data_IF_025667226897
#
_entry.id   IF_025667226897
#
_cell.length_a   1.000
_cell.length_b   1.000
_cell.length_c   1.000
_cell.angle_alpha   90.00
_cell.angle_beta   90.00
_cell.angle_gamma   90.00
#
_symmetry.space_group_name_H-M   'P 1'
#
loop_
_entity.id
_entity.type
_entity.pdbx_description
1 polymer ?
#
# COMPACT_ATOMS: atom_id res chain seq x y z
N UNK A 1 2.00 -43.28 -8.30
CA UNK A 1 3.51 -43.33 -8.83
C UNK A 1 3.56 -41.90 -9.47
N UNK A 2 4.79 -41.27 -9.45
CA UNK A 2 5.81 -40.40 -9.77
C UNK A 2 6.37 -41.13 -11.03
N UNK A 3 7.18 -40.43 -11.91
CA UNK A 3 7.16 -38.83 -12.37
C UNK A 3 7.47 -38.58 -13.55
N UNK A 4 7.11 -37.48 -13.77
CA UNK A 4 8.45 -37.06 -15.16
C UNK A 4 7.96 -35.89 -16.42
N UNK A 5 8.99 -34.63 -16.09
CA UNK A 5 9.15 -33.83 -17.15
C UNK A 5 10.07 -32.42 -16.59
N UNK A 6 10.97 -32.79 -15.91
CA UNK A 6 12.50 -32.67 -17.15
C UNK A 6 12.76 -31.06 -17.58
N UNK A 7 13.42 -30.31 -16.93
CA UNK A 7 13.70 -29.01 -17.62
C UNK A 7 14.78 -29.79 -18.08
N UNK A 8 15.25 -29.31 -19.34
CA UNK A 8 16.47 -29.36 -19.91
C UNK A 8 17.08 -28.56 -20.60
N UNK A 9 18.47 -27.50 -20.49
CA UNK A 9 18.47 -26.44 -21.82
C UNK A 9 20.33 -26.22 -21.73
N UNK A 10 20.65 -26.15 -22.52
CA UNK A 10 22.18 -25.80 -22.85
C UNK A 10 22.47 -25.60 -24.19
N UNK A 11 23.62 -24.92 -24.46
CA UNK A 11 23.78 -23.57 -25.00
C UNK A 11 23.22 -23.61 -26.86
N UNK A 12 23.80 -22.36 -27.14
CA UNK A 12 25.16 -22.34 -28.01
C UNK A 12 26.07 -20.79 -27.70
N UNK A 13 27.33 -20.89 -28.34
CA UNK A 13 28.04 -19.51 -28.44
C UNK A 13 27.88 -18.77 -29.27
N UNK A 14 28.33 -17.82 -29.62
CA UNK A 14 28.90 -16.68 -31.11
C UNK A 14 28.30 -15.74 -30.96
N UNK A 15 29.08 -14.64 -30.81
CA UNK A 15 29.88 -13.76 -31.26
C UNK A 15 29.13 -12.03 -31.97
N UNK A 16 29.85 -11.19 -32.25
CA UNK A 16 29.92 -10.30 -33.03
C UNK A 16 28.73 -8.79 -32.95
N UNK A 17 29.63 -7.13 -33.72
CA UNK A 17 28.74 -6.47 -33.74
C UNK A 17 28.93 -5.57 -33.07
N UNK A 18 29.99 -4.48 -32.65
CA UNK A 18 31.41 -4.08 -33.52
C UNK A 18 30.54 -2.35 -33.70
N UNK A 19 31.24 -1.21 -33.50
CA UNK A 19 31.83 -0.56 -33.96
C UNK A 19 32.46 0.55 -32.98
N UNK A 20 33.28 0.80 -33.47
CA UNK A 20 34.06 1.96 -33.98
C UNK A 20 33.74 3.40 -33.81
N UNK A 21 34.52 4.68 -33.42
CA UNK A 21 36.03 4.69 -34.03
C UNK A 21 37.52 5.79 -33.12
N UNK A 22 38.20 5.25 -32.69
CA UNK A 22 39.32 5.70 -33.40
C UNK A 22 39.95 7.26 -33.11
N UNK A 23 41.21 7.24 -32.38
CA UNK A 23 42.80 7.52 -32.77
C UNK A 23 43.82 7.60 -31.40
N UNK A 24 44.60 7.79 -31.54
CA UNK A 24 46.26 7.32 -31.88
C UNK A 24 47.20 7.52 -31.29
N UNK A 25 48.97 7.35 -31.23
CA UNK A 25 49.45 6.79 -32.10
C UNK A 25 50.61 6.03 -32.01
N UNK A 26 51.34 4.89 -32.17
CA UNK A 26 52.54 4.51 -32.12
C UNK A 26 53.78 4.38 -30.91
N UNK A 27 54.73 4.09 -30.81
CA UNK A 27 55.76 3.26 -31.53
C UNK A 27 57.02 2.29 -30.82
N UNK A 28 57.26 1.32 -31.43
CA UNK A 28 58.74 1.15 -31.08
C UNK A 28 58.84 -0.55 -30.53
N UNK A 29 59.88 -1.38 -30.39
CA UNK A 29 59.55 -2.71 -31.12
C UNK A 29 60.44 -3.72 -30.62
N UNK A 30 60.31 -5.00 -30.79
CA UNK A 30 61.30 -5.97 -31.32
C UNK A 30 61.97 -7.22 -30.04
N UNK A 31 61.62 -8.04 -30.03
CA UNK A 31 62.85 -9.60 -29.40
C UNK A 31 62.81 -10.48 -30.72
N UNK A 32 64.01 -11.81 -30.46
CA UNK A 32 64.54 -13.19 -31.06
C UNK A 32 64.79 -13.65 -30.59
N UNK A 33 64.42 -14.96 -30.04
CA UNK A 33 64.67 -16.00 -30.72
C UNK A 33 66.15 -16.76 -30.40
N UNK A 34 66.19 -18.20 -29.85
CA UNK A 34 68.01 -18.74 -29.35
C UNK A 34 67.37 -20.12 -30.45
N UNK A 35 68.83 -20.68 -30.47
CA UNK A 35 68.77 -22.23 -30.94
C UNK A 35 70.73 -22.51 -31.24
N UNK A 36 71.06 -23.97 -30.79
CA UNK A 36 72.19 -23.81 -30.36
C UNK A 36 73.00 -25.04 -31.68
N UNK A 37 74.39 -25.07 -31.19
CA UNK A 37 75.30 -26.03 -32.19
C UNK A 37 76.64 -25.89 -32.15
N UNK A 38 77.63 -27.08 -31.69
CA UNK A 38 79.15 -27.20 -31.90
C UNK A 38 80.07 -27.05 -30.96
N UNK A 39 81.19 -27.50 -30.66
CA UNK A 39 82.18 -28.58 -30.73
C UNK A 39 83.25 -28.36 -29.75
N UNK A 40 83.68 -29.74 -29.57
CA UNK A 40 84.85 -29.13 -28.84
C UNK A 40 86.55 -29.90 -29.88
N UNK A 41 88.01 -29.54 -29.58
CA UNK A 41 87.88 -30.53 -28.01
C UNK A 41 89.22 -29.79 -27.88
N UNK A 42 90.37 -31.28 -26.67
CA UNK A 42 91.56 -31.26 -26.66
C UNK A 42 92.77 -29.75 -25.33
N UNK A 43 93.28 -30.82 -24.55
CA UNK A 43 93.95 -30.14 -23.80
C UNK A 43 95.28 -30.54 -23.50
N UNK A 44 96.97 -30.41 -23.26
CA UNK A 44 97.07 -30.55 -21.86
C UNK A 44 98.56 -29.80 -21.23
N UNK A 45 98.30 -29.81 -20.16
CA UNK A 45 99.76 -30.25 -19.24
C UNK A 45 100.26 -28.35 -18.29
N UNK A 46 100.97 -28.65 -18.03
CA UNK A 46 101.78 -27.15 -16.89
C UNK A 46 103.14 -27.64 -16.89
N UNK A 47 104.33 -26.83 -16.74
CA UNK A 47 104.89 -26.90 -15.88
C UNK A 47 105.45 -25.27 -15.43
N UNK A 48 105.91 -24.38 -14.07
CA UNK A 48 106.55 -25.22 -13.60
C UNK A 48 107.35 -23.94 -12.30
N UNK A 49 106.85 -23.68 -11.35
CA UNK A 49 107.62 -22.71 -10.37
C UNK A 49 108.64 -21.32 -10.41
N UNK A 50 109.11 -20.84 -9.54
CA UNK A 50 109.83 -19.80 -9.78
C UNK A 50 109.36 -18.59 -9.05
N UNK A 51 110.05 -18.43 -7.65
CA UNK A 51 109.89 -16.91 -6.50
C UNK A 51 111.59 -16.55 -6.55
N UNK A 52 111.54 -15.26 -6.34
CA UNK A 52 111.45 -14.70 -4.77
C UNK A 52 111.18 -13.40 -4.82
N UNK A 53 111.19 -12.58 -3.77
CA UNK A 53 111.24 -11.18 -3.10
C UNK A 53 112.52 -11.24 -2.83
N UNK A 54 112.64 -9.07 -3.11
CA UNK A 54 112.74 -8.70 -1.69
C UNK A 54 112.20 -7.43 -1.24
N UNK A 55 112.35 -6.99 -0.16
CA UNK A 55 111.75 -5.50 0.28
C UNK A 55 112.95 -4.97 1.51
N UNK A 56 112.61 -4.17 1.73
CA UNK A 56 111.63 -2.63 1.94
C UNK A 56 111.67 -1.35 1.78
N UNK A 57 110.79 -0.30 1.52
CA UNK A 57 111.88 1.37 2.08
C UNK A 57 110.27 1.70 3.08
N UNK A 58 111.14 2.99 3.47
CA UNK A 58 109.84 3.39 5.02
C UNK A 58 109.40 4.46 4.57
N UNK A 59 108.25 4.99 5.62
CA UNK A 59 107.12 5.54 5.92
C UNK A 59 108.08 7.13 5.59
N UNK A 60 106.70 7.69 5.33
CA UNK A 60 106.88 9.36 5.84
C UNK A 60 104.99 9.82 5.84
N UNK A 61 104.61 10.68 6.59
CA UNK A 61 103.38 11.06 7.60
C UNK A 61 103.00 12.03 7.83
N UNK A 62 101.79 12.86 6.27
CA UNK A 62 101.13 13.74 6.90
C UNK A 62 99.91 14.27 5.68
N UNK A 63 98.80 14.79 5.94
CA UNK A 63 98.47 15.74 6.93
C UNK A 63 96.70 15.03 6.93
N UNK A 64 96.28 15.08 8.51
CA UNK A 64 95.00 14.65 8.86
C UNK A 64 93.85 15.54 8.42
N UNK A 65 94.48 16.79 7.51
CA UNK A 65 93.30 17.82 8.04
C UNK A 65 92.32 18.01 6.18
N UNK A 66 92.75 17.13 5.74
CA UNK A 66 92.09 16.83 3.82
C UNK A 66 90.70 15.99 4.33
N UNK A 67 90.92 14.76 5.05
CA UNK A 67 90.06 13.68 5.71
C UNK A 67 89.07 14.77 6.70
N UNK A 68 89.43 15.17 7.55
CA UNK A 68 88.20 15.97 8.87
C UNK A 68 87.42 16.99 7.44
N UNK A 69 88.11 18.18 6.53
CA UNK A 69 87.47 18.39 5.70
C UNK A 69 86.23 17.79 4.75
N UNK A 70 86.71 16.64 3.90
CA UNK A 70 85.81 15.94 3.87
C UNK A 70 84.86 15.43 4.03
N UNK A 71 85.41 14.84 5.12
CA UNK A 71 83.82 14.08 6.50
C UNK A 71 83.19 15.57 6.76
N UNK A 72 83.67 16.54 7.16
CA UNK A 72 82.84 17.89 7.47
C UNK A 72 81.81 18.34 6.37
N UNK A 73 82.28 18.34 5.17
CA UNK A 73 81.23 18.22 3.83
C UNK A 73 79.86 17.21 4.06
N UNK A 74 80.82 15.85 3.85
CA UNK A 74 80.06 14.94 3.80
C UNK A 74 79.15 15.00 5.22
N UNK A 75 79.72 15.19 6.58
CA UNK A 75 78.26 15.43 7.88
C UNK A 75 77.46 16.56 7.20
N UNK A 76 77.81 17.59 6.68
CA UNK A 76 76.62 19.05 6.46
C UNK A 76 75.76 18.70 5.24
N UNK A 77 76.27 17.74 4.02
CA UNK A 77 75.22 17.50 3.20
C UNK A 77 74.35 16.17 3.40
N UNK A 78 74.96 15.45 4.54
CA UNK A 78 74.05 14.23 5.27
C UNK A 78 73.19 15.46 6.16
N UNK A 79 73.34 16.08 6.78
CA UNK A 79 72.23 16.96 7.80
C UNK A 79 71.52 17.32 6.70
N UNK A 80 71.98 18.23 5.63
CA UNK A 80 71.00 18.66 4.96
C UNK A 80 70.16 17.47 3.93
N UNK A 81 70.91 16.68 3.65
CA UNK A 81 69.87 15.62 3.46
C UNK A 81 68.73 14.85 3.96
N UNK A 82 69.02 14.66 5.39
CA UNK A 82 68.47 14.75 6.56
C UNK A 82 67.15 15.46 6.50
N UNK A 83 67.81 17.07 6.68
CA UNK A 83 66.49 17.97 6.87
C UNK A 83 65.53 17.73 5.64
N UNK A 84 66.44 17.68 4.45
CA UNK A 84 65.33 17.41 3.25
C UNK A 84 64.65 16.52 2.81
N UNK A 85 65.23 15.16 3.59
CA UNK A 85 64.16 13.94 3.90
C UNK A 85 63.27 14.02 4.82
N UNK A 86 62.87 14.59 6.53
CA UNK A 86 62.51 15.07 6.97
C UNK A 86 61.58 16.04 6.73
N UNK A 87 61.87 17.03 5.99
CA UNK A 87 60.51 17.85 4.83
C UNK A 87 60.11 17.03 3.88
N UNK A 88 60.47 16.19 3.46
CA UNK A 88 59.99 15.29 2.07
C UNK A 88 58.98 14.11 2.43
N UNK A 89 59.51 13.69 3.63
CA UNK A 89 58.19 12.45 4.19
C UNK A 89 57.53 13.10 5.08
N UNK A 90 56.77 14.20 4.33
CA UNK A 90 55.56 14.88 4.91
C UNK A 90 54.93 14.70 5.46
N UNK A 91 54.46 15.42 6.51
CA UNK A 91 53.57 15.06 7.79
C UNK A 91 52.36 14.30 7.39
N UNK A 92 52.18 13.28 7.40
CA UNK A 92 51.04 12.18 7.10
C UNK A 92 50.04 11.46 8.50
N UNK A 93 49.07 11.83 8.29
CA UNK A 93 48.44 11.43 9.78
C UNK A 93 47.77 9.97 9.28
N UNK A 94 47.10 9.23 9.85
CA UNK A 94 46.23 7.89 9.31
C UNK A 94 45.02 8.55 9.70
N UNK A 95 43.79 8.36 8.78
CA UNK A 95 42.45 8.39 8.84
C UNK A 95 41.81 7.97 10.06
N UNK A 96 41.11 8.31 10.54
CA UNK A 96 40.93 7.69 11.83
C UNK A 96 39.16 6.81 11.61
N UNK A 97 38.95 6.11 12.35
CA UNK A 97 37.47 5.60 12.03
C UNK A 97 36.57 6.21 12.25
N UNK A 98 35.70 7.06 11.37
CA UNK A 98 34.47 7.89 11.87
C UNK A 98 33.33 7.21 11.20
N UNK A 99 33.10 5.64 10.79
CA UNK A 99 32.04 5.23 10.25
C UNK A 99 30.97 4.48 11.31
N UNK A 100 29.94 4.98 11.03
CA UNK A 100 28.90 4.75 12.33
C UNK A 100 28.97 5.90 13.62
N UNK A 101 29.82 6.46 13.39
CA UNK A 101 29.61 8.18 14.23
C UNK A 101 28.65 8.98 13.87
N UNK A 102 28.01 9.57 14.52
CA UNK A 102 27.83 10.81 14.07
C UNK A 102 27.96 12.22 13.47
N UNK A 103 27.89 12.67 12.60
CA UNK A 103 28.14 13.96 12.15
C UNK A 103 29.13 14.74 12.76
N UNK A 104 28.88 15.17 13.96
CA UNK A 104 29.30 16.21 14.96
C UNK A 104 30.99 15.55 15.08
N UNK A 105 30.59 13.75 15.64
CA UNK A 105 31.27 13.44 16.40
C UNK A 105 32.54 12.79 15.43
N UNK A 106 32.63 12.62 14.10
CA UNK A 106 33.45 12.34 13.32
C UNK A 106 33.75 13.74 12.85
N UNK A 107 33.32 14.91 12.78
CA UNK A 107 33.93 16.28 12.50
C UNK A 107 34.73 16.60 13.85
N UNK A 108 34.27 16.44 15.05
CA UNK A 108 35.50 16.36 16.55
C UNK A 108 36.49 15.62 16.15
N UNK A 109 36.70 14.07 15.88
CA UNK A 109 37.55 13.19 16.04
C UNK A 109 38.56 13.11 14.46
N UNK A 110 37.85 14.09 13.35
CA UNK A 110 38.98 14.36 12.38
C UNK A 110 39.08 15.69 13.25
N UNK A 111 39.42 16.26 13.88
CA UNK A 111 39.16 18.41 14.03
C UNK A 111 40.43 17.45 14.76
N UNK A 112 40.61 16.69 15.86
CA UNK A 112 41.45 15.94 16.91
C UNK A 112 42.71 15.19 16.22
N UNK A 113 42.64 15.07 15.25
CA UNK A 113 43.61 14.27 14.22
C UNK A 113 44.30 15.86 13.24
N UNK A 114 44.13 16.44 13.34
CA UNK A 114 44.19 17.67 12.64
C UNK A 114 43.95 18.10 11.35
N UNK A 115 42.83 16.71 10.82
CA UNK A 115 42.14 17.03 9.39
C UNK A 115 40.73 17.70 9.63
N UNK A 116 40.79 17.88 8.20
CA UNK A 116 39.06 18.53 8.11
C UNK A 116 38.41 17.56 7.72
N UNK A 117 37.00 17.65 8.29
CA UNK A 117 35.72 16.60 7.71
C UNK A 117 34.97 17.51 7.07
N UNK A 118 33.89 17.08 5.83
CA UNK A 118 33.15 17.49 5.11
C UNK A 118 32.32 16.09 4.37
N UNK A 119 30.93 16.54 4.94
CA UNK A 119 29.67 15.63 4.47
C UNK A 119 30.05 16.26 2.84
N UNK A 120 29.85 15.20 1.94
CA UNK A 120 29.96 15.37 0.62
C UNK A 120 28.53 15.50 -0.03
N UNK A 121 28.18 14.28 0.67
CA UNK A 121 26.40 13.17 0.09
C UNK A 121 25.93 12.99 1.03
N UNK A 122 24.47 12.18 0.83
CA UNK A 122 23.81 11.65 1.85
C UNK A 122 22.96 10.59 1.63
N UNK A 123 23.52 9.34 1.74
CA UNK A 123 22.43 8.24 0.70
C UNK A 123 21.28 8.10 2.31
N UNK A 124 20.08 7.05 1.67
CA UNK A 124 19.77 6.31 2.65
C UNK A 124 20.32 4.59 2.68
N UNK A 125 19.87 4.35 4.16
CA UNK A 125 20.81 3.07 4.85
C UNK A 125 20.02 2.24 5.59
N UNK A 126 19.60 1.21 6.02
CA UNK A 126 18.86 0.06 6.13
C UNK A 126 19.81 -0.62 7.52
N UNK A 127 21.10 0.20 8.18
CA UNK A 127 21.98 -0.30 9.16
C UNK A 127 22.05 0.90 9.82
N UNK A 128 22.47 1.98 9.80
CA UNK A 128 22.75 3.35 10.31
C UNK A 128 21.81 4.18 10.25
N UNK A 129 21.22 4.69 11.51
CA UNK A 129 20.80 5.65 11.78
C UNK A 129 20.98 7.21 10.95
N UNK A 130 20.00 8.13 10.62
CA UNK A 130 20.05 9.41 10.16
C UNK A 130 21.27 9.96 10.51
N UNK A 131 22.17 10.51 10.39
CA UNK A 131 22.83 11.63 10.78
C UNK A 131 24.40 11.00 11.10
N UNK A 132 24.10 9.42 10.83
CA UNK A 132 25.57 8.62 10.74
C UNK A 132 26.47 8.64 9.75
N UNK A 133 27.89 8.50 9.49
CA UNK A 133 28.83 8.44 8.32
C UNK A 133 28.87 6.75 7.83
N UNK A 134 28.28 7.13 6.62
CA UNK A 134 28.33 5.64 5.86
C UNK A 134 29.53 5.07 5.87
N UNK A 135 30.40 6.12 5.36
CA UNK A 135 31.31 5.95 4.14
C UNK A 135 32.47 7.29 4.47
N UNK A 136 33.52 6.94 4.11
CA UNK A 136 34.93 8.42 3.81
C UNK A 136 35.82 7.61 3.06
N UNK A 137 36.43 9.15 2.38
CA UNK A 137 37.32 9.08 1.30
C UNK A 137 38.02 10.29 1.76
N UNK A 138 39.38 9.74 2.06
CA UNK A 138 40.05 8.29 2.36
C UNK A 138 39.38 7.77 3.85
N UNK A 139 39.13 6.16 3.46
CA UNK A 139 38.28 5.18 4.25
C UNK A 139 39.52 5.09 5.48
N UNK A 140 39.01 4.53 6.35
CA UNK A 140 40.16 4.58 7.97
C UNK A 140 41.28 3.91 7.38
N UNK A 141 42.38 4.25 8.42
CA UNK A 141 43.84 3.81 8.68
C UNK A 141 44.82 3.67 6.99
N UNK A 142 44.18 5.15 6.60
CA UNK A 142 44.96 5.37 5.16
C UNK A 142 45.99 6.57 5.43
N UNK A 143 47.10 7.08 4.84
CA UNK A 143 47.35 7.81 5.16
C UNK A 143 47.26 8.93 4.36
N UNK A 144 46.85 10.36 5.01
CA UNK A 144 46.64 11.41 4.62
C UNK A 144 47.57 12.83 4.69
N UNK A 145 47.54 13.52 4.20
CA UNK A 145 48.44 14.92 4.76
C UNK A 145 47.73 15.28 5.64
N UNK A 146 48.72 15.93 6.57
CA UNK A 146 48.04 16.86 8.23
C UNK A 146 47.45 17.90 8.07
N UNK A 147 47.11 18.01 6.79
CA UNK A 147 45.81 19.03 6.47
C UNK A 147 44.57 18.90 6.33
N UNK A 148 44.68 17.82 5.43
CA UNK A 148 44.04 17.04 4.56
C UNK A 148 42.20 16.98 4.82
N UNK A 149 41.78 16.73 3.72
CA UNK A 149 39.91 16.84 4.32
C UNK A 149 39.64 15.23 3.63
N UNK A 150 39.12 14.67 5.10
CA UNK A 150 38.29 13.57 4.89
C UNK A 150 36.99 13.81 4.07
N UNK A 151 36.34 13.68 3.67
CA UNK A 151 34.81 13.76 2.46
C UNK A 151 34.50 12.51 3.07
N UNK A 152 33.32 12.78 3.96
CA UNK A 152 32.18 11.50 4.18
C UNK A 152 30.55 11.60 3.39
N UNK A 153 30.10 10.71 2.89
CA UNK A 153 28.61 9.98 3.10
C UNK A 153 27.87 10.08 3.83
N UNK A 154 26.55 10.35 4.71
CA UNK A 154 26.10 10.47 5.83
C UNK A 154 25.08 9.60 5.51
N UNK A 155 24.22 9.05 6.61
CA UNK A 155 22.75 8.03 6.17
C UNK A 155 21.76 9.59 6.46
N UNK A 156 20.38 9.02 5.71
CA UNK A 156 19.55 9.88 6.02
C UNK A 156 18.49 8.81 6.86
N UNK A 157 18.97 7.67 7.07
CA UNK A 157 18.25 6.83 7.40
C UNK A 157 17.66 5.46 6.76
N UNK A 158 16.44 4.75 6.73
CA UNK A 158 16.23 4.11 5.68
C UNK A 158 15.47 4.60 4.90
N UNK A 159 15.17 4.02 3.81
CA UNK A 159 14.12 4.78 2.51
C UNK A 159 12.54 4.73 2.80
N UNK A 160 11.79 5.38 3.29
CA UNK A 160 10.49 5.13 3.53
C UNK A 160 9.41 5.95 2.25
N UNK A 161 8.43 4.93 2.04
CA UNK A 161 6.96 5.22 1.45
C UNK A 161 5.94 5.64 2.09
N UNK A 162 5.23 6.95 1.61
CA UNK A 162 4.62 7.14 3.05
C UNK A 162 2.87 6.63 1.56
N UNK A 163 1.94 5.74 2.79
CA UNK A 163 0.60 5.45 2.06
C UNK A 163 -0.45 6.65 1.87
N UNK A 164 -0.53 6.94 0.60
CA UNK A 164 -1.32 8.48 0.34
C UNK A 164 -2.68 8.03 0.80
N UNK A 165 -3.31 9.21 1.41
CA UNK A 165 -5.09 9.42 1.57
C UNK A 165 -6.06 8.81 -0.12
N UNK A 166 -6.56 7.40 0.58
CA UNK A 166 -7.25 6.97 -0.50
C UNK A 166 -8.76 6.57 0.08
N UNK A 167 -9.21 7.44 1.21
CA UNK A 167 -10.45 7.60 1.44
C UNK A 167 -11.99 7.97 0.25
N UNK A 168 -13.18 7.59 -0.19
CA UNK A 168 -13.81 7.40 -1.34
C UNK A 168 -13.44 7.41 -2.94
N UNK A 169 -11.78 6.93 -2.77
CA UNK A 169 -11.25 6.70 -4.14
C UNK A 169 -11.45 5.10 -4.94
N UNK A 170 -11.72 5.11 -5.88
CA UNK A 170 -12.26 4.07 -6.37
C UNK A 170 -10.91 2.93 -6.78
N UNK A 171 -11.06 1.64 -6.60
CA UNK A 171 -9.89 0.75 -6.32
C UNK A 171 -9.27 0.70 -7.82
N UNK A 172 -9.33 1.00 -8.81
CA UNK A 172 -8.83 0.94 -9.87
C UNK A 172 -7.38 2.30 -9.86
N UNK A 173 -7.94 3.15 -9.47
CA UNK A 173 -7.33 4.63 -9.35
C UNK A 173 -6.14 4.26 -8.24
N UNK A 174 -7.02 4.15 -6.99
CA UNK A 174 -6.05 3.49 -5.81
C UNK A 174 -4.98 2.49 -5.98
N UNK A 175 -5.39 1.60 -6.58
CA UNK A 175 -4.00 0.45 -7.06
C UNK A 175 -3.07 0.97 -7.94
N UNK A 176 -3.39 2.21 -9.02
CA UNK A 176 -2.52 3.14 -9.66
C UNK A 176 -1.15 4.03 -8.37
N UNK A 177 -2.06 4.63 -7.82
CA UNK A 177 -1.78 5.62 -6.75
C UNK A 177 -1.09 5.41 -6.05
N UNK A 178 -0.59 3.65 -5.33
CA UNK A 178 0.08 3.02 -4.37
C UNK A 178 1.23 2.50 -5.50
N UNK A 179 1.04 2.91 -6.51
CA UNK A 179 2.43 2.04 -7.47
C UNK A 179 3.18 3.20 -7.95
N UNK A 180 2.36 4.34 -8.57
CA UNK A 180 2.84 5.42 -9.09
C UNK A 180 3.34 6.50 -8.14
N UNK A 181 2.50 6.51 -7.42
CA UNK A 181 3.50 7.70 -6.05
C UNK A 181 3.85 7.20 -4.95
N UNK A 182 3.91 5.99 -4.58
CA UNK A 182 3.90 5.37 -3.02
C UNK A 182 5.76 4.35 -3.45
N UNK A 183 5.11 3.61 -4.63
CA UNK A 183 5.72 2.20 -4.93
C UNK A 183 5.73 1.64 -3.61
N UNK A 184 4.46 1.48 -3.83
CA UNK A 184 3.21 0.18 -2.69
C UNK A 184 2.70 -0.78 -3.83
N UNK A 185 3.17 -2.19 -3.07
CA UNK A 185 2.24 -3.29 -3.60
C UNK A 185 0.52 -3.11 -2.99
N UNK A 186 -0.31 -3.58 -3.93
CA UNK A 186 -1.71 -3.72 -3.15
C UNK A 186 -1.80 -5.22 -3.02
N UNK A 187 -2.65 -6.07 -2.38
CA UNK A 187 -3.20 -7.15 -1.97
C UNK A 187 -4.10 -7.54 -3.24
N UNK A 188 -4.37 -8.83 -3.98
CA UNK A 188 -4.68 -9.03 -4.86
C UNK A 188 -6.50 -9.01 -4.25
N UNK A 189 -6.31 -9.55 -3.03
CA UNK A 189 -7.56 -10.09 -2.49
C UNK A 189 -7.85 -8.51 -1.64
N UNK A 190 -9.30 -8.06 -1.47
CA UNK A 190 -9.73 -6.74 -1.06
C UNK A 190 -10.81 -6.94 -0.46
N UNK A 191 -10.50 -6.70 1.23
CA UNK A 191 -11.79 -6.46 2.13
C UNK A 191 -12.97 -5.95 2.19
N UNK A 192 -13.99 -6.52 2.05
CA UNK A 192 -15.23 -5.85 2.02
C UNK A 192 -15.83 -6.02 3.17
N UNK A 193 -16.67 -4.21 3.32
CA UNK A 193 -17.12 -4.05 4.49
C UNK A 193 -18.42 -2.97 4.03
N UNK A 194 -19.07 -3.59 4.85
CA UNK A 194 -20.81 -2.12 4.68
C UNK A 194 -20.19 -0.98 5.12
N UNK A 195 -20.48 0.06 4.61
CA UNK A 195 -20.25 1.65 5.11
C UNK A 195 -21.71 2.27 4.73
N UNK A 196 -22.54 3.01 5.50
CA UNK A 196 -23.53 3.69 5.37
C UNK A 196 -22.99 5.05 4.69
N UNK A 197 -21.87 5.65 5.24
CA UNK A 197 -21.49 6.95 4.31
C UNK A 197 -20.27 7.05 2.91
N UNK A 198 -19.66 5.63 2.58
CA UNK A 198 -19.13 5.37 1.75
C UNK A 198 -20.04 4.32 0.17
N UNK A 199 -19.72 5.45 -0.99
CA UNK A 199 -20.82 4.72 -1.70
C UNK A 199 -19.62 3.33 -2.41
N UNK A 200 -20.69 2.74 -2.72
CA UNK A 200 -20.52 1.10 -3.03
C UNK A 200 -19.19 0.99 -4.19
N UNK A 201 -18.25 -0.21 -3.80
CA UNK A 201 -16.86 -0.16 -4.87
C UNK A 201 -15.86 1.10 -4.34
N UNK A 202 -16.08 2.42 -3.53
CA UNK A 202 -15.29 3.09 -2.98
C UNK A 202 -14.47 2.14 -1.87
N UNK A 203 -13.19 3.20 -1.39
CA UNK A 203 -12.61 2.83 -0.31
C UNK A 203 -13.02 3.24 1.07
N UNK A 204 -12.66 2.38 1.53
CA UNK A 204 -12.91 3.18 3.23
C UNK A 204 -11.98 3.52 3.60
N UNK A 205 -10.95 2.57 3.47
CA UNK A 205 -9.86 2.99 4.01
C UNK A 205 -8.50 1.34 3.59
N UNK A 206 -7.36 1.52 3.92
CA UNK A 206 -6.42 0.69 3.82
C UNK A 206 -5.70 0.34 5.10
N UNK A 207 -5.17 -0.54 4.88
CA UNK A 207 -4.44 -1.48 6.00
C UNK A 207 -2.95 -2.13 5.45
N UNK A 208 -1.61 -1.60 6.27
CA UNK A 208 -1.21 -0.14 6.87
C UNK A 208 -1.90 0.87 6.63
N UNK A 209 -2.31 1.83 7.38
CA UNK A 209 -3.58 3.61 7.48
C UNK A 209 -2.57 4.30 6.78
N UNK A 210 -3.40 5.51 5.84
CA UNK A 210 -2.27 6.50 5.07
C UNK A 210 -1.50 7.25 6.25
N UNK A 211 -1.02 7.37 5.73
CA UNK A 211 0.32 8.15 6.70
C UNK A 211 1.62 7.01 6.97
N UNK A 212 0.88 6.04 6.72
CA UNK A 212 1.95 4.99 7.43
C UNK A 212 3.52 5.15 6.23
N UNK A 213 3.93 5.47 7.21
CA UNK A 213 6.13 5.13 6.52
C UNK A 213 6.37 3.78 6.22
N UNK A 214 6.28 2.85 5.13
CA UNK A 214 6.62 1.56 4.78
C UNK A 214 8.07 1.30 4.02
N UNK A 215 8.23 0.20 3.76
CA UNK A 215 9.59 0.01 2.73
C UNK A 215 8.64 -0.13 1.30
N UNK A 216 10.32 -0.19 0.24
CA UNK A 216 9.30 -0.35 -1.45
C UNK A 216 8.88 -1.34 -1.38
N UNK A 217 7.93 -1.46 -2.16
CA UNK A 217 7.04 -3.10 -2.60
C UNK A 217 6.11 -3.44 -1.79
N UNK A 218 6.15 -3.17 -0.22
CA UNK A 218 5.30 -3.50 0.87
C UNK A 218 3.56 -3.56 0.61
N UNK A 219 3.20 -4.15 1.01
CA UNK A 219 1.77 -4.86 0.89
C UNK A 219 0.54 -3.89 1.66
N UNK A 220 -0.19 -2.94 1.02
CA UNK A 220 -1.67 -2.14 1.53
C UNK A 220 -2.70 -3.34 1.29
N UNK A 221 -3.29 -3.62 1.93
CA UNK A 221 -4.62 -4.28 1.97
C UNK A 221 -5.87 -3.03 1.61
N UNK A 222 -6.61 -2.89 0.94
CA UNK A 222 -7.92 -2.26 0.22
C UNK A 222 -8.90 -2.53 0.92
N UNK A 223 -9.51 -1.39 1.78
CA UNK A 223 -10.83 -2.18 2.35
C UNK A 223 -12.29 -0.88 2.14
N UNK A 224 -12.26 -2.07 1.43
CA UNK A 224 -14.05 -1.35 -0.23
C UNK A 224 -15.12 -1.36 0.42
N UNK A 225 -15.79 -0.59 0.02
CA UNK A 225 -17.42 -0.04 0.57
C UNK A 225 -18.14 -1.48 -0.13
N UNK A 226 -19.59 -2.35 0.87
CA UNK A 226 -20.20 -2.68 -0.07
C UNK A 226 -21.50 -2.06 -0.21
N UNK A 227 -21.20 -0.91 0.20
CA UNK A 227 -22.10 0.33 -0.06
C UNK A 227 -22.88 0.03 1.67
N UNK A 228 -23.98 0.69 1.83
CA UNK A 228 -24.70 1.24 2.93
C UNK A 228 -25.17 -0.74 3.96
N UNK A 229 -25.52 -1.24 4.59
CA UNK A 229 -25.80 -2.18 5.05
C UNK A 229 -27.06 -2.72 5.00
N UNK A 230 -27.70 -3.43 3.86
CA UNK A 230 -29.10 -3.97 3.86
C UNK A 230 -30.00 -4.56 4.99
N UNK A 231 -31.10 -4.36 4.89
CA UNK A 231 -32.41 -4.34 6.38
C UNK A 231 -33.06 -5.36 5.54
N UNK A 232 -33.57 -6.44 6.65
CA UNK A 232 -35.00 -7.88 6.25
C UNK A 232 -35.86 -6.84 5.80
N UNK A 233 -36.72 -6.90 5.02
CA UNK A 233 -37.82 -6.28 4.39
C UNK A 233 -39.16 -7.00 4.73
N UNK A 234 -40.03 -6.35 6.03
CA UNK A 234 -41.20 -6.95 6.30
C UNK A 234 -42.14 -7.02 5.09
N UNK A 235 -42.65 -8.77 5.57
CA UNK A 235 -44.02 -8.34 4.64
C UNK A 235 -45.04 -8.23 5.74
N UNK A 236 -45.83 -7.24 4.91
CA UNK A 236 -47.09 -6.34 5.54
C UNK A 236 -48.69 -6.72 5.11
N UNK A 237 -48.41 -7.58 4.03
CA UNK A 237 -49.85 -7.99 3.63
C UNK A 237 -50.72 -8.59 4.38
N UNK A 238 -52.18 -8.06 4.09
CA UNK A 238 -53.14 -8.21 5.02
C UNK A 238 -53.09 -7.67 6.14
N UNK A 239 -51.91 -6.54 6.24
CA UNK A 239 -52.18 -5.32 7.75
C UNK A 239 -53.07 -4.46 7.83
N UNK A 240 -53.39 -3.66 8.36
CA UNK A 240 -53.62 -2.27 8.50
C UNK A 240 -52.46 -1.44 7.74
N UNK A 241 -53.02 -0.40 6.39
CA UNK A 241 -52.22 0.15 6.06
C UNK A 241 -51.42 1.05 6.95
N UNK A 242 -51.51 1.73 8.33
CA UNK A 242 -50.90 2.19 9.54
C UNK A 242 -50.57 1.28 10.07
N UNK A 243 -50.66 -0.12 10.01
CA UNK A 243 -49.71 -1.07 11.19
C UNK A 243 -48.36 -1.04 10.34
N UNK A 244 -48.89 -1.47 8.74
CA UNK A 244 -47.79 -1.65 7.54
C UNK A 244 -47.16 -0.37 7.49
N UNK A 245 -47.21 0.77 7.70
CA UNK A 245 -46.50 2.02 7.53
C UNK A 245 -45.47 2.12 8.67
N UNK A 246 -45.91 1.60 10.00
CA UNK A 246 -45.29 1.99 10.83
C UNK A 246 -44.29 0.75 10.87
N UNK A 247 -44.07 -0.60 10.76
CA UNK A 247 -43.68 -1.48 10.49
C UNK A 247 -42.49 -1.24 9.46
N UNK A 248 -42.81 -0.93 8.39
CA UNK A 248 -42.03 -0.75 7.12
C UNK A 248 -41.09 1.22 7.43
N UNK A 249 -41.29 1.98 8.04
CA UNK A 249 -40.79 2.99 8.63
C UNK A 249 -39.84 2.42 9.83
N UNK A 250 -40.16 1.95 10.76
CA UNK A 250 -39.05 1.61 11.93
C UNK A 250 -38.10 0.60 10.91
N UNK A 251 -38.20 -0.37 10.80
CA UNK A 251 -37.24 -0.90 9.55
C UNK A 251 -36.21 -0.41 8.52
N UNK A 252 -36.89 1.34 8.31
CA UNK A 252 -36.33 2.16 7.26
C UNK A 252 -36.28 2.12 6.39
N UNK A 253 -37.26 2.07 6.13
CA UNK A 253 -38.26 2.45 4.39
C UNK A 253 -38.67 3.70 4.20
N UNK A 254 -39.16 3.98 3.09
CA UNK A 254 -39.99 4.85 2.66
C UNK A 254 -41.21 4.11 2.16
N UNK A 255 -42.72 4.62 2.13
CA UNK A 255 -43.62 4.43 2.12
C UNK A 255 -44.57 4.61 0.81
N UNK A 256 -45.16 4.96 -0.02
CA UNK A 256 -45.95 4.97 -0.51
C UNK A 256 -47.47 4.42 -0.95
N UNK A 257 -48.83 4.81 -1.01
CA UNK A 257 -49.85 3.79 -0.49
C UNK A 257 -50.76 4.07 -2.20
N UNK A 258 -51.12 3.19 -2.62
CA UNK A 258 -52.31 3.72 -3.90
C UNK A 258 -53.41 2.83 -3.10
N UNK A 259 -54.83 3.28 -4.01
CA UNK A 259 -55.37 2.82 -3.05
C UNK A 259 -56.21 1.62 -4.80
N UNK A 260 -57.17 0.96 -3.92
CA UNK A 260 -57.54 -0.14 -5.18
C UNK A 260 -58.92 -0.36 -4.63
N UNK A 261 -60.30 -0.10 -5.22
CA UNK A 261 -61.56 -0.38 -5.21
C UNK A 261 -61.36 -2.46 -4.78
N UNK A 262 -62.38 -2.90 -4.16
CA UNK A 262 -62.05 -4.34 -3.55
C UNK A 262 -63.29 -4.47 -3.04
N UNK A 263 -64.43 -5.41 -2.71
CA UNK A 263 -64.86 -6.04 -1.64
C UNK A 263 -64.43 -7.22 -1.17
N UNK A 264 -63.31 -7.61 -1.44
CA UNK A 264 -62.35 -8.82 -0.86
C UNK A 264 -61.83 -9.13 0.35
N UNK A 265 -61.31 -7.65 0.48
CA UNK A 265 -60.60 -7.16 1.83
C UNK A 265 -61.07 -6.04 2.53
N UNK A 266 -61.40 -5.83 3.88
CA UNK A 266 -61.76 -4.38 4.58
C UNK A 266 -60.90 -3.30 3.98
N UNK A 267 -61.73 -1.94 3.99
CA UNK A 267 -61.25 -0.87 3.97
C UNK A 267 -60.01 -1.12 4.84
N UNK A 268 -58.51 -0.50 3.85
CA UNK A 268 -57.18 0.71 5.00
C UNK A 268 -56.51 -0.83 4.72
N UNK A 269 -57.01 -2.23 4.00
CA UNK A 269 -56.07 -3.58 4.58
C UNK A 269 -55.06 -3.58 3.13
N UNK A 270 -53.89 -4.07 3.33
CA UNK A 270 -52.95 -4.00 2.20
C UNK A 270 -53.47 -5.19 1.73
N UNK A 271 -53.39 -4.97 0.15
CA UNK A 271 -53.46 -5.86 -0.53
C UNK A 271 -52.23 -6.58 -1.17
N UNK A 272 -51.21 -5.36 -2.09
CA UNK A 272 -50.12 -5.97 -2.54
C UNK A 272 -49.26 -4.95 -1.64
N UNK A 273 -47.57 -5.39 -1.82
CA UNK A 273 -46.32 -4.74 -1.42
C UNK A 273 -45.22 -5.00 -2.37
N UNK A 274 -45.12 -3.83 -2.80
CA UNK A 274 -43.67 -3.82 -3.60
C UNK A 274 -42.47 -3.43 -3.75
N UNK A 275 -41.28 -3.87 -3.25
CA UNK A 275 -40.97 -4.85 -3.15
C UNK A 275 -41.84 -5.97 -2.38
N UNK A 276 -42.05 -7.46 -2.71
CA UNK A 276 -41.99 -8.10 -1.84
C UNK A 276 -41.49 -8.50 -0.80
N UNK A 277 -42.05 -8.75 0.61
CA UNK A 277 -41.19 -8.86 1.77
C UNK A 277 -40.87 -10.29 1.99
N UNK A 278 -40.58 -10.33 3.34
CA UNK A 278 -40.66 -11.81 4.25
C UNK A 278 -39.19 -12.50 3.86
N UNK A 279 -38.67 -12.69 2.97
CA UNK A 279 -37.34 -13.04 2.63
C UNK A 279 -36.35 -12.26 1.44
N UNK A 280 -36.60 -10.93 1.74
CA UNK A 280 -35.97 -9.90 1.01
C UNK A 280 -34.96 -8.73 1.83
N UNK A 281 -33.74 -8.90 1.11
CA UNK A 281 -32.98 -7.44 2.35
C UNK A 281 -32.60 -6.20 0.79
N UNK A 282 -33.12 -5.32 1.34
CA UNK A 282 -32.84 -3.98 0.98
C UNK A 282 -32.32 -2.86 1.61
N UNK A 283 -31.60 -1.80 1.01
CA UNK A 283 -31.14 -0.34 1.10
C UNK A 283 -31.91 0.28 2.01
N UNK A 284 -31.36 0.52 3.18
CA UNK A 284 -32.40 2.02 4.35
C UNK A 284 -32.81 2.71 2.95
N UNK A 285 -33.73 3.02 3.36
CA UNK A 285 -34.63 4.50 2.63
C UNK A 285 -35.11 4.07 0.81
N UNK A 286 -34.96 2.99 0.71
CA UNK A 286 -35.88 2.74 -0.45
C UNK A 286 -37.12 2.49 -0.42
N UNK A 287 -37.65 3.09 -1.15
CA UNK A 287 -39.10 3.21 -1.23
C UNK A 287 -39.90 1.78 -1.48
N UNK A 288 -41.17 1.46 -0.28
CA UNK A 288 -42.00 0.70 -0.63
C UNK A 288 -43.27 0.98 -1.21
N UNK A 289 -43.92 0.14 -2.62
CA UNK A 289 -45.45 0.55 -2.79
C UNK A 289 -46.36 -0.02 -2.07
N UNK A 290 -47.54 -0.23 -1.69
CA UNK A 290 -48.36 -0.56 -1.27
C UNK A 290 -49.57 -0.28 -2.04
N UNK A 291 -50.44 -1.55 -1.95
CA UNK A 291 -51.73 -1.50 -2.13
C UNK A 291 -52.64 -1.82 -1.35
N UNK A 292 -53.53 -0.42 -1.20
CA UNK A 292 -54.76 -0.20 0.12
C UNK A 292 -56.19 -0.65 -0.98
N UNK A 293 -56.31 -1.82 -0.03
CA UNK A 293 -57.88 -1.65 -0.30
C UNK A 293 -59.07 -0.82 0.24
N UNK A 294 -59.56 -0.20 -1.01
CA UNK A 294 -60.52 0.96 -0.47
C UNK A 294 -61.76 -0.18 -0.79
N UNK A 295 -62.83 0.15 0.46
CA UNK A 295 -63.92 -0.82 0.25
C UNK A 295 -64.81 0.23 -0.64
N UNK A 296 -64.85 -0.91 -2.52
CA UNK A 296 -66.50 -0.50 -3.31
C UNK A 296 -67.53 0.70 -2.56
N UNK A 297 -67.72 1.21 -3.19
CA UNK A 297 -69.42 1.94 -2.46
C UNK A 297 -70.56 1.28 -3.30
N UNK A 298 -71.37 1.03 -2.20
CA UNK A 298 -73.08 0.42 -2.57
C UNK A 298 -73.85 1.06 -1.98
N UNK A 299 -74.66 0.95 -3.05
CA UNK A 299 -76.05 1.51 -2.66
C UNK A 299 -77.33 1.04 -1.34
N UNK A 300 -77.63 1.58 -0.29
CA UNK A 300 -78.01 1.22 0.73
C UNK A 300 -79.74 0.93 -0.15
N UNK A 301 -79.88 -0.44 0.10
CA UNK A 301 -81.51 -0.36 -0.54
C UNK A 301 -82.83 -0.12 0.55
N UNK A 302 -83.80 0.06 0.02
CA UNK A 302 -84.87 0.35 0.68
C UNK A 302 -85.31 -0.99 1.56
N UNK A 303 -85.25 -0.97 2.57
CA UNK A 303 -86.33 -2.27 3.08
C UNK A 303 -87.08 -1.94 4.65
N UNK A 304 -87.00 -0.65 4.58
CA UNK A 304 -88.70 -0.10 5.54
C UNK A 304 -89.78 -0.77 4.76
N UNK A 305 -90.33 -1.37 5.53
CA UNK A 305 -91.79 -2.44 5.31
C UNK A 305 -91.36 -3.43 4.95
N UNK A 306 -90.60 -4.20 4.24
CA UNK A 306 -90.47 -5.38 4.54
C UNK A 306 -90.50 -6.34 5.41
N UNK A 307 -90.50 -7.61 5.54
CA UNK A 307 -90.36 -8.66 6.88
C UNK A 307 -88.60 -8.14 6.91
N UNK A 308 -88.44 -8.99 8.45
CA UNK A 308 -87.43 -8.91 8.73
C UNK A 308 -86.33 -9.87 8.41
N UNK A 309 -86.74 -10.73 8.32
CA UNK A 309 -85.81 -11.63 7.98
C UNK A 309 -85.44 -11.75 6.11
N UNK A 310 -86.54 -11.51 5.42
CA UNK A 310 -86.01 -10.90 4.12
C UNK A 310 -85.45 -9.99 4.08
N UNK A 311 -85.34 -9.06 4.82
CA UNK A 311 -84.60 -7.68 4.90
C UNK A 311 -82.89 -7.78 4.83
N UNK A 312 -83.15 -8.74 6.37
CA UNK A 312 -81.50 -9.29 6.32
C UNK A 312 -80.79 -10.29 5.21
N UNK A 313 -81.87 -10.95 4.45
CA UNK A 313 -80.55 -11.98 2.96
C UNK A 313 -80.58 -11.24 2.27
N UNK A 314 -81.60 -10.01 1.92
CA UNK A 314 -81.59 -9.44 1.10
C UNK A 314 -80.08 -8.46 0.92
N UNK A 315 -79.89 -8.36 2.73
CA UNK A 315 -78.73 -6.40 2.81
C UNK A 315 -77.43 -7.53 2.64
N UNK A 316 -77.67 -9.18 3.48
CA UNK A 316 -76.20 -9.96 3.54
C UNK A 316 -75.93 -10.54 2.31
N UNK A 317 -76.86 -10.44 1.45
CA UNK A 317 -76.68 -10.74 0.09
C UNK A 317 -76.13 -10.20 -0.89
N UNK A 318 -76.39 -8.31 -0.45
CA UNK A 318 -75.68 -7.16 -0.85
C UNK A 318 -74.53 -6.83 -0.22
N UNK A 319 -73.86 -7.76 0.50
CA UNK A 319 -72.43 -7.30 1.45
C UNK A 319 -72.63 -6.72 2.62
N UNK A 320 -73.99 -6.20 2.92
CA UNK A 320 -74.07 -5.37 4.41
C UNK A 320 -73.88 -6.42 5.75
N UNK A 321 -73.32 -5.89 6.49
CA UNK A 321 -73.81 -6.00 7.91
C UNK A 321 -74.65 -5.98 8.43
N UNK A 322 -75.35 -6.56 9.16
CA UNK A 322 -76.92 -6.36 9.60
C UNK A 322 -77.06 -6.77 11.27
N UNK A 323 -77.42 -5.44 11.72
CA UNK A 323 -77.47 -5.38 13.08
C UNK A 323 -78.89 -4.89 13.49
N UNK A 324 -79.64 -5.57 14.44
CA UNK A 324 -81.43 -6.16 14.92
C UNK A 324 -81.34 -5.03 15.87
N UNK A 325 -82.25 -3.63 16.13
CA UNK A 325 -82.41 -3.12 17.37
C UNK A 325 -83.60 -3.11 17.65
N UNK A 326 -84.63 -3.49 18.64
CA UNK A 326 -85.82 -3.67 19.06
C UNK A 326 -86.00 -4.65 19.99
N UNK A 327 -87.43 -4.91 20.24
CA UNK A 327 -88.08 -6.31 20.79
C UNK A 327 -87.89 -7.37 19.86
N UNK A 328 -87.54 -8.45 20.35
CA UNK A 328 -87.71 -9.68 19.83
C UNK A 328 -88.89 -10.45 19.17
N UNK A 329 -89.93 -9.62 18.69
CA UNK A 329 -91.70 -10.04 18.59
C UNK A 329 -91.70 -9.47 17.34
N UNK A 330 -91.15 -8.71 16.77
CA UNK A 330 -91.55 -7.55 15.45
C UNK A 330 -91.20 -8.23 14.04
N UNK A 331 -92.54 -8.42 13.40
CA UNK A 331 -92.18 -8.80 12.31
C UNK A 331 -91.67 -8.69 11.03
N UNK A 332 -91.64 -7.21 11.44
CA UNK A 332 -91.03 -5.77 9.83
C UNK A 332 -90.08 -4.99 10.21
N UNK A 333 -89.42 -4.08 9.56
CA UNK A 333 -88.46 -3.13 9.43
C UNK A 333 -89.35 -1.77 9.80
N UNK A 334 -88.77 -0.97 10.19
CA UNK A 334 -89.84 -0.07 10.95
C UNK A 334 -88.91 1.57 10.22
N UNK A 335 -87.64 1.28 10.11
CA UNK A 335 -86.46 2.25 10.41
C UNK A 335 -85.01 1.67 10.27
N UNK A 336 -84.38 2.36 9.53
CA UNK A 336 -83.35 1.70 9.01
C UNK A 336 -82.07 2.64 8.76
N UNK A 337 -81.07 2.72 9.22
CA UNK A 337 -79.13 3.40 9.83
C UNK A 337 -78.54 2.83 8.96
N UNK A 338 -77.79 3.17 7.74
CA UNK A 338 -78.23 4.10 7.13
C UNK A 338 -79.56 4.49 6.26
N UNK A 339 -79.89 5.75 5.64
CA UNK A 339 -81.20 5.99 4.83
C UNK A 339 -80.65 5.40 3.49
N UNK A 340 -82.13 4.80 3.05
CA UNK A 340 -82.44 4.50 1.95
C UNK A 340 -81.70 5.36 0.77
N UNK A 341 -80.83 4.38 -0.46
CA UNK A 341 -80.39 5.01 -0.83
C UNK A 341 -78.76 5.94 -0.62
N UNK A 342 -78.17 5.79 0.62
CA UNK A 342 -77.13 6.19 0.79
C UNK A 342 -75.87 5.72 0.36
N UNK A 343 -75.09 5.85 -0.51
CA UNK A 343 -73.70 5.03 -1.03
C UNK A 343 -73.03 5.23 0.20
N UNK A 344 -72.78 3.85 0.50
CA UNK A 344 -71.65 3.03 2.19
C UNK A 344 -71.00 2.27 1.28
N UNK A 345 -69.77 1.83 2.25
CA UNK A 345 -68.79 1.02 1.61
C UNK A 345 -69.47 -0.09 1.68
N UNK A 346 -68.45 -1.38 0.71
CA UNK A 346 -69.35 -2.31 1.26
C UNK A 346 -68.69 -2.88 2.57
N UNK A 347 -69.47 -3.91 2.83
CA UNK A 347 -68.96 -4.40 4.73
C UNK A 347 -69.86 -3.12 5.38
N UNK A 348 -70.42 -2.45 4.91
CA UNK A 348 -70.78 -1.43 6.14
C UNK A 348 -72.45 -2.23 6.86
N UNK A 349 -72.31 -1.53 8.61
CA UNK A 349 -73.70 -2.07 9.24
C UNK A 349 -74.34 -1.43 8.77
N UNK A 350 -75.83 -1.62 8.48
CA UNK A 350 -77.02 -1.92 8.28
C UNK A 350 -77.79 -2.47 9.87
N UNK A 351 -78.19 -1.03 10.66
CA UNK A 351 -79.13 -1.38 11.39
C UNK A 351 -80.04 -1.14 11.18
N UNK A 352 -81.21 -2.10 11.71
CA UNK A 352 -82.63 -2.65 11.09
C UNK A 352 -83.40 -2.54 12.41
N UNK A 353 -84.40 -1.01 12.28
CA UNK A 353 -85.04 -0.98 13.50
C UNK A 353 -86.24 -2.21 13.70
N UNK A 354 -87.22 -2.70 14.71
CA UNK A 354 -88.42 -3.90 14.58
C UNK A 354 -89.40 -3.41 15.56
N UNK A 355 -90.26 -3.53 15.24
CA UNK A 355 -91.48 -3.22 16.09
C UNK A 355 -92.78 -4.74 16.13
#
# INVERSE_FOLDING_TARGET
GSPTLAFHHVPPDGAAGAHAVTEQIARGPAALVKRPGSTGPAVPRIPAQGVPYPVPARLQHRRRRGVLALLAVLVTAFAVGIGAWQVAVGNSVDTPSLIGLTAEQAQAKATEAGLKFRVVDQEFDETYPAGQVLSTDPGPGRNISASGTITAVVSKGPERYTVPDLENVDVAEAKRRLLDEASLTVRDEVTEKYSDTIAKGKIIRTDPAAGTALRRDAVVTLIVSKGAKPVDLPDVVGKSVEEATAILTDAGFKVVTREQETNEAANGTVLEQSPTGGNRKLPRGTTIDLVVAKSALIVVPRVIGMDVDDAVELLERMGFDVDRAGLPFGDRVVDQDPEPGTEVPYGSRITLRVF
#
